data_IF_574057721611
#
_entry.id   IF_574057721611
#
_cell.length_a   1.000
_cell.length_b   1.000
_cell.length_c   1.000
_cell.angle_alpha   90.00
_cell.angle_beta   90.00
_cell.angle_gamma   90.00
#
_symmetry.space_group_name_H-M   'P 1'
#
loop_
_entity.id
_entity.type
_entity.pdbx_description
1 polymer ?
#
# COMPACT_ATOMS: atom_id res chain seq x y z
N UNK A 1 -9.05 5.84 -15.28
CA UNK A 1 -8.65 5.85 -13.82
C UNK A 1 -7.26 5.47 -13.80
N UNK A 2 -7.75 3.50 -14.45
CA UNK A 2 -7.30 2.61 -13.89
C UNK A 2 -5.93 3.42 -15.22
N UNK A 3 -5.94 3.23 -16.15
CA UNK A 3 -5.03 3.71 -17.19
C UNK A 3 -4.25 4.91 -16.56
N UNK A 4 -5.04 6.11 -15.90
CA UNK A 4 -3.61 6.67 -14.95
C UNK A 4 -3.15 6.49 -14.12
N UNK A 5 -3.30 5.52 -13.21
CA UNK A 5 -2.67 4.97 -12.29
C UNK A 5 -1.33 4.27 -13.26
N UNK A 6 -1.70 3.30 -14.56
CA UNK A 6 -0.32 2.73 -14.90
C UNK A 6 0.52 3.43 -15.61
N UNK A 7 -0.07 4.17 -16.19
CA UNK A 7 0.95 5.42 -16.39
C UNK A 7 1.67 6.31 -15.44
N UNK A 8 1.33 6.41 -14.14
CA UNK A 8 2.37 6.60 -13.82
C UNK A 8 3.23 5.96 -12.87
N UNK A 9 2.77 4.96 -12.61
CA UNK A 9 3.40 3.73 -12.43
C UNK A 9 4.80 3.33 -13.44
N UNK A 10 4.09 3.40 -14.66
CA UNK A 10 5.30 3.34 -16.20
C UNK A 10 6.33 4.67 -15.59
N UNK A 11 6.03 5.54 -15.22
CA UNK A 11 6.95 6.58 -14.84
C UNK A 11 7.78 6.80 -14.14
N UNK A 12 7.94 5.65 -12.88
CA UNK A 12 8.48 5.49 -11.63
C UNK A 12 9.61 4.53 -11.77
N UNK A 13 10.64 4.50 -11.67
CA UNK A 13 11.68 3.25 -11.35
C UNK A 13 11.14 2.51 -9.94
N UNK A 14 10.77 1.47 -10.03
CA UNK A 14 10.12 1.11 -9.31
C UNK A 14 11.22 -0.34 -8.50
N UNK A 15 11.61 0.05 -7.20
CA UNK A 15 12.56 -0.83 -6.32
C UNK A 15 11.69 -1.89 -5.45
N UNK A 16 11.56 -3.02 -5.43
CA UNK A 16 11.27 -4.03 -4.62
C UNK A 16 12.82 -4.46 -3.55
N UNK A 17 12.91 -4.21 -2.57
CA UNK A 17 13.99 -4.49 -1.76
C UNK A 17 13.58 -4.46 -0.30
N UNK A 18 14.32 -5.58 0.97
CA UNK A 18 14.28 -5.96 2.01
C UNK A 18 13.72 -4.82 3.01
N UNK A 19 14.93 -3.65 2.59
CA UNK A 19 14.33 -2.29 3.48
C UNK A 19 12.98 -1.88 3.53
N UNK A 20 12.76 -1.62 2.01
CA UNK A 20 11.34 -1.28 1.80
C UNK A 20 10.22 -1.89 2.30
N UNK A 21 10.10 -3.63 2.31
CA UNK A 21 9.43 -4.67 2.47
C UNK A 21 9.39 -4.45 4.22
N UNK A 22 10.68 -4.16 5.14
CA UNK A 22 10.86 -3.61 6.46
C UNK A 22 9.62 -2.35 6.97
N UNK A 23 9.98 -1.19 6.36
CA UNK A 23 8.94 -0.20 6.81
C UNK A 23 7.90 -0.54 6.29
N UNK A 24 7.24 -1.32 5.18
CA UNK A 24 5.85 -1.91 4.94
C UNK A 24 5.69 -2.52 6.49
N UNK A 25 6.10 -3.85 7.06
CA UNK A 25 5.70 -4.73 7.77
C UNK A 25 5.53 -3.84 9.23
N UNK A 26 6.51 -3.04 9.36
CA UNK A 26 6.73 -1.95 10.58
C UNK A 26 5.23 -0.94 10.74
N UNK A 27 5.20 -0.37 9.63
CA UNK A 27 3.58 0.34 9.85
C UNK A 27 2.57 -0.60 10.34
N UNK A 28 2.48 -1.66 10.40
CA UNK A 28 1.51 -2.62 10.41
C UNK A 28 1.56 -3.27 11.69
N UNK A 29 2.67 -3.30 12.68
CA UNK A 29 2.97 -3.95 13.39
C UNK A 29 2.23 -3.90 14.88
N UNK A 30 2.16 -2.27 15.30
CA UNK A 30 1.55 -1.89 16.49
C UNK A 30 -0.07 -1.80 16.55
N UNK A 31 -0.84 -1.97 15.34
CA UNK A 31 -2.37 -1.37 14.95
C UNK A 31 -3.42 -2.61 15.63
N UNK A 32 -3.68 -2.49 16.52
CA UNK A 32 -4.89 -3.13 17.29
C UNK A 32 -5.84 -3.91 16.42
N UNK A 33 -6.43 -2.87 15.58
CA UNK A 33 -7.74 -3.23 14.92
C UNK A 33 -7.08 -4.94 13.47
N UNK A 34 -5.60 -4.94 13.70
CA UNK A 34 -5.22 -5.87 12.69
C UNK A 34 -4.93 -7.17 13.50
N UNK A 35 -6.16 -8.14 12.95
CA UNK A 35 -5.72 -9.69 13.24
C UNK A 35 -4.59 -10.35 12.69
N UNK A 36 -4.34 -10.11 11.17
CA UNK A 36 -2.80 -10.15 10.83
C UNK A 36 -2.52 -9.63 9.47
N UNK A 37 -1.46 -9.15 9.18
CA UNK A 37 -0.82 -9.13 8.24
C UNK A 37 0.79 -10.52 7.22
N UNK A 38 -0.02 -9.75 5.95
CA UNK A 38 1.66 -10.61 5.40
C UNK A 38 1.97 -9.75 3.87
N UNK A 39 2.81 -9.45 4.00
CA UNK A 39 3.55 -8.77 2.75
C UNK A 39 4.38 -9.70 1.89
N UNK A 40 3.52 -9.93 0.63
CA UNK A 40 4.94 -10.52 -0.53
C UNK A 40 5.20 -9.51 -1.31
N UNK A 41 6.67 -9.72 -2.29
CA UNK A 41 6.95 -9.41 -3.34
C UNK A 41 7.06 -10.30 -4.48
N UNK A 42 6.19 -9.43 -5.74
CA UNK A 42 6.19 -10.19 -6.79
C UNK A 42 6.37 -9.22 -8.29
N UNK A 43 7.46 -9.48 -9.07
CA UNK A 43 7.49 -8.64 -10.06
C UNK A 43 7.81 -7.63 -9.43
N UNK A 44 8.65 -6.83 -8.51
CA UNK A 44 8.91 -5.33 -8.14
C UNK A 44 7.66 -5.10 -8.01
N UNK A 45 7.01 -5.46 -7.24
CA UNK A 45 5.29 -4.79 -6.51
C UNK A 45 4.94 -5.71 -4.94
N UNK A 46 4.84 -4.99 -4.18
CA UNK A 46 4.53 -5.26 -3.00
C UNK A 46 2.71 -5.66 -3.21
N UNK A 47 2.58 -6.83 -2.39
CA UNK A 47 0.99 -7.44 -1.98
C UNK A 47 1.00 -6.96 -0.76
N UNK A 48 0.12 -6.58 0.07
CA UNK A 48 -0.01 -6.06 1.41
C UNK A 48 -1.37 -7.31 1.53
N UNK A 49 -1.31 -8.39 2.23
CA UNK A 49 -2.32 -8.52 2.78
C UNK A 49 -2.91 -8.19 4.38
N UNK A 50 -4.25 -7.69 4.21
CA UNK A 50 -4.46 -7.26 5.82
C UNK A 50 -5.99 -7.74 6.31
N UNK A 51 -5.75 -8.19 7.25
CA UNK A 51 -6.82 -8.83 7.83
C UNK A 51 -7.54 -8.35 9.15
N UNK A 52 -8.49 -7.71 9.38
CA UNK A 52 -8.97 -7.13 10.32
C UNK A 52 -9.54 -7.79 11.20
N UNK A 53 -9.50 -7.57 12.53
CA UNK A 53 -10.17 -7.87 13.71
C UNK A 53 -12.04 -7.86 13.50
N UNK A 54 -12.55 -6.75 13.05
CA UNK A 54 -13.83 -6.66 12.54
C UNK A 54 -13.63 -6.05 11.42
N UNK A 55 -14.24 -6.27 10.47
CA UNK A 55 -14.02 -5.50 9.10
C UNK A 55 -15.11 -4.62 8.89
N UNK A 56 -14.78 -3.21 8.75
CA UNK A 56 -15.68 -1.96 8.13
C UNK A 56 -14.66 -1.31 7.19
N UNK A 57 -15.08 -0.64 6.16
CA UNK A 57 -14.38 0.03 5.28
C UNK A 57 -14.22 1.55 6.09
N UNK A 58 -14.79 2.21 7.11
CA UNK A 58 -14.22 2.99 8.10
C UNK A 58 -12.80 2.81 8.42
N UNK A 59 -12.70 1.59 9.18
CA UNK A 59 -11.40 1.17 9.84
C UNK A 59 -10.30 0.61 8.92
N UNK A 60 -11.04 0.62 7.30
CA UNK A 60 -9.82 0.15 6.13
C UNK A 60 -9.51 1.42 5.74
N UNK A 61 -10.15 2.78 5.54
CA UNK A 61 -9.81 3.87 5.50
C UNK A 61 -8.64 4.45 6.82
N UNK A 62 -9.12 4.10 7.71
CA UNK A 62 -8.47 4.46 8.74
C UNK A 62 -7.04 4.16 9.06
N UNK A 63 -6.89 2.88 8.48
CA UNK A 63 -5.74 2.10 8.10
C UNK A 63 -4.84 2.55 7.19
N UNK A 64 -5.06 2.20 6.16
CA UNK A 64 -4.84 2.57 4.89
C UNK A 64 -3.76 4.38 5.29
N UNK A 65 -4.93 4.86 5.52
CA UNK A 65 -4.53 6.43 5.72
C UNK A 65 -3.08 6.67 6.48
N UNK A 66 -2.85 6.05 8.00
CA UNK A 66 -1.83 5.59 8.77
C UNK A 66 -0.97 4.65 8.23
N UNK A 67 -1.30 3.76 7.04
CA UNK A 67 0.07 3.27 6.37
C UNK A 67 0.52 4.11 5.29
N UNK A 68 -0.37 5.04 4.49
CA UNK A 68 0.42 5.78 4.07
C UNK A 68 1.26 6.94 4.62
N UNK A 69 0.98 7.45 5.68
CA UNK A 69 1.82 8.43 6.49
C UNK A 69 3.16 7.87 6.61
N UNK A 70 3.12 6.85 7.03
CA UNK A 70 4.51 6.41 7.53
C UNK A 70 5.07 6.00 5.83
N UNK A 71 4.64 5.36 5.09
CA UNK A 71 5.36 4.45 3.82
C UNK A 71 5.53 5.96 2.81
N UNK A 72 5.04 7.20 3.20
CA UNK A 72 5.08 7.84 1.42
C UNK A 72 6.18 8.55 1.57
N UNK A 73 6.78 8.67 0.38
CA UNK A 73 7.88 9.38 -0.05
C UNK A 73 7.42 11.02 -0.25
N UNK A 74 7.80 12.39 0.15
CA UNK A 74 7.26 13.50 0.57
C UNK A 74 7.41 14.00 -0.59
N UNK A 75 7.88 13.50 -2.37
CA UNK A 75 7.83 14.24 -3.61
C UNK A 75 6.36 13.54 -4.67
N UNK A 76 6.19 12.45 -4.43
CA UNK A 76 5.29 12.14 -4.88
C UNK A 76 4.55 10.97 -3.95
N UNK A 77 2.86 10.62 -4.06
CA UNK A 77 2.03 9.09 -3.90
C UNK A 77 0.97 9.87 -4.02
N UNK A 78 0.49 8.97 -5.24
CA UNK A 78 -0.65 8.13 -5.63
C UNK A 78 -1.63 7.00 -5.61
N UNK A 79 -2.68 7.22 -5.21
CA UNK A 79 -3.42 6.01 -4.50
C UNK A 79 -4.89 5.95 -5.76
N UNK A 80 -5.36 4.77 -5.65
CA UNK A 80 -6.73 4.03 -6.41
C UNK A 80 -7.46 3.27 -4.87
N UNK A 81 -8.43 3.45 -4.49
CA UNK A 81 -9.43 2.46 -3.96
C UNK A 81 -10.18 1.80 -5.03
N UNK A 82 -10.38 0.64 -4.81
CA UNK A 82 -11.42 -0.44 -5.43
C UNK A 82 -12.44 -0.82 -3.87
N UNK A 83 -13.64 -0.30 -3.87
CA UNK A 83 -14.72 -1.48 -2.86
C UNK A 83 -15.23 -2.42 -3.28
N UNK A 84 -14.35 -3.83 -2.81
CA UNK A 84 -14.71 -5.08 -3.41
C UNK A 84 -15.72 -5.63 -1.95
N UNK A 85 -16.75 -4.59 -2.06
CA UNK A 85 -17.93 -5.45 -1.02
C UNK A 85 -17.64 -5.90 0.54
N UNK A 86 -16.96 -6.99 1.01
CA UNK A 86 -16.44 -7.64 1.95
C UNK A 86 -14.85 -7.36 2.22
N UNK A 87 -14.20 -6.35 1.20
CA UNK A 87 -12.92 -5.80 1.00
C UNK A 87 -12.74 -4.56 0.78
N UNK A 88 -11.48 -4.08 0.55
CA UNK A 88 -11.25 -2.80 0.44
C UNK A 88 -9.62 -3.09 -0.54
N UNK A 89 -9.74 -2.80 -1.68
CA UNK A 89 -8.14 -3.00 -1.93
C UNK A 89 -8.07 -1.44 -2.53
N UNK A 90 -6.40 -1.05 -2.76
CA UNK A 90 -5.63 0.07 -2.98
C UNK A 90 -4.56 -0.51 -4.04
N UNK A 91 -4.61 1.15 -4.95
CA UNK A 91 -3.46 0.27 -5.69
C UNK A 91 -2.92 1.58 -4.88
N UNK A 92 -1.00 1.92 -4.77
CA UNK A 92 -0.75 2.57 -3.70
C UNK A 92 0.60 2.68 -4.33
N UNK A 93 1.02 3.85 -5.20
CA UNK A 93 2.04 4.06 -5.55
C UNK A 93 3.18 5.21 -5.17
N UNK A 94 4.23 5.53 -4.75
CA UNK A 94 4.94 6.55 -3.77
C UNK A 94 6.49 7.06 -4.93
N UNK A 95 7.37 7.84 -5.02
CA UNK A 95 8.33 8.00 -5.32
C UNK A 95 8.82 9.10 -4.91
N UNK A 96 10.76 8.87 -5.18
CA UNK A 96 11.48 10.12 -4.71
C UNK A 96 11.49 11.41 -5.99
N UNK A 97 11.85 12.00 -5.69
CA UNK A 97 12.89 13.32 -6.69
C UNK A 97 13.49 12.64 -8.24
N UNK A 98 14.43 11.30 -7.68
CA UNK A 98 14.88 10.89 -9.03
C UNK A 98 14.22 9.85 -9.36
N UNK A 99 13.00 9.45 -8.61
CA UNK A 99 11.58 8.35 -9.72
C UNK A 99 12.20 7.66 -9.01
N UNK A 100 12.89 6.81 -8.47
CA UNK A 100 12.60 5.58 -7.66
C UNK A 100 11.73 5.46 -6.23
N UNK A 101 10.89 4.76 -6.30
CA UNK A 101 10.00 4.41 -5.61
C UNK A 101 9.76 3.00 -5.70
N UNK A 102 8.56 3.07 -4.78
CA UNK A 102 7.51 1.45 -4.72
C UNK A 102 5.89 1.58 -5.47
N UNK A 103 5.41 0.65 -5.75
CA UNK A 103 4.04 0.07 -5.68
C UNK A 103 3.81 -1.32 -5.16
N UNK A 104 2.77 -0.88 -4.62
CA UNK A 104 1.94 -1.65 -3.89
C UNK A 104 0.67 -2.08 -3.77
N UNK A 105 -0.13 -3.24 -4.23
CA UNK A 105 -1.89 -3.22 -3.34
C UNK A 105 -2.21 -3.79 -2.64
N UNK A 106 -2.49 -2.89 -1.26
CA UNK A 106 -2.97 -3.41 -0.51
C UNK A 106 -4.21 -3.90 -0.20
N UNK A 107 -4.66 -4.93 0.20
CA UNK A 107 -6.03 -5.90 0.65
C UNK A 107 -6.26 -5.53 1.93
N UNK A 108 -7.60 -4.74 2.25
CA UNK A 108 -8.37 -5.10 3.53
C UNK A 108 -9.70 -6.03 3.70
N UNK A 109 -9.39 -6.64 4.51
CA UNK A 109 -10.77 -7.45 4.65
C UNK A 109 -10.65 -7.84 6.31
#
# INVERSE_FOLDING_TARGET
MVSVMNEYVNKIHLTAGDVTKGILNTALQDLDDIERHNILVKSNRYIVDIKLKQYSVEKAVTIMNYFMEQTRYHYSAYFIRFNEGNMVRYRYATCKEDREGFYCDVIIA
#
